data_IF_052815041731
#
_entry.id   IF_052815041731
#
_cell.length_a   1.000
_cell.length_b   1.000
_cell.length_c   1.000
_cell.angle_alpha   90.00
_cell.angle_beta   90.00
_cell.angle_gamma   90.00
#
_symmetry.space_group_name_H-M   'P 1'
#
loop_
_entity.id
_entity.type
_entity.pdbx_description
1 polymer ?
#
# COMPACT_ATOMS: atom_id res chain seq x y z
N UNK A 1 26.15 -48.36 -42.73
CA UNK A 1 24.70 -49.10 -42.12
C UNK A 1 24.37 -48.81 -40.64
N UNK A 2 24.98 -48.06 -39.86
CA UNK A 2 24.75 -48.07 -38.17
C UNK A 2 24.07 -46.99 -38.35
N UNK A 3 24.42 -45.71 -38.39
CA UNK A 3 23.29 -44.52 -38.64
C UNK A 3 21.91 -44.73 -38.63
N UNK A 4 21.76 -45.66 -39.73
CA UNK A 4 19.92 -45.98 -39.93
C UNK A 4 19.58 -46.40 -38.64
N UNK A 5 20.00 -47.74 -38.21
CA UNK A 5 19.80 -48.15 -36.92
C UNK A 5 19.90 -47.42 -35.73
N UNK A 6 21.20 -46.74 -35.83
CA UNK A 6 20.70 -45.79 -34.58
C UNK A 6 20.03 -44.64 -34.40
N UNK A 7 19.68 -44.15 -35.50
CA UNK A 7 17.72 -43.04 -35.54
C UNK A 7 16.32 -43.78 -35.35
N UNK A 8 16.73 -45.19 -36.28
CA UNK A 8 15.16 -46.08 -35.77
C UNK A 8 15.29 -46.18 -34.16
N UNK A 9 16.45 -46.55 -32.84
CA UNK A 9 16.35 -46.91 -31.75
C UNK A 9 16.24 -45.78 -30.93
N UNK A 10 16.58 -44.38 -31.60
CA UNK A 10 16.45 -43.04 -31.01
C UNK A 10 14.85 -42.94 -30.99
N UNK A 11 13.99 -43.25 -32.39
CA UNK A 11 12.80 -42.96 -32.77
C UNK A 11 11.76 -43.67 -31.36
N UNK A 12 12.29 -44.87 -31.55
CA UNK A 12 11.46 -46.04 -30.67
C UNK A 12 11.84 -45.59 -29.00
N UNK A 13 12.82 -45.10 -28.80
CA UNK A 13 12.92 -44.55 -27.32
C UNK A 13 12.00 -43.70 -26.76
N UNK A 14 11.92 -42.82 -27.85
CA UNK A 14 11.28 -41.36 -28.12
C UNK A 14 9.71 -41.54 -27.74
N UNK A 15 9.28 -42.85 -28.40
CA UNK A 15 7.68 -42.70 -28.41
C UNK A 15 7.60 -43.95 -27.37
N UNK A 16 8.16 -44.21 -26.69
CA UNK A 16 8.39 -45.43 -25.99
C UNK A 16 8.14 -44.55 -24.38
N UNK A 17 9.33 -43.38 -24.41
CA UNK A 17 8.99 -42.60 -23.37
C UNK A 17 7.77 -41.60 -23.36
N UNK A 18 7.75 -41.36 -24.62
CA UNK A 18 6.03 -40.51 -24.40
C UNK A 18 5.25 -41.08 -24.28
N UNK A 19 4.65 -42.86 -24.57
CA UNK A 19 4.21 -43.61 -24.15
C UNK A 19 3.81 -44.03 -22.82
N UNK A 20 5.12 -43.53 -22.09
CA UNK A 20 5.26 -44.25 -20.29
C UNK A 20 4.49 -43.12 -19.95
N UNK A 21 5.17 -41.70 -20.33
CA UNK A 21 4.50 -40.40 -19.88
C UNK A 21 2.74 -40.28 -19.58
N UNK A 22 2.63 -40.87 -20.96
CA UNK A 22 0.78 -40.83 -20.98
C UNK A 22 0.07 -41.64 -20.35
N UNK A 23 1.04 -43.29 -19.82
CA UNK A 23 0.40 -43.98 -19.18
C UNK A 23 0.70 -43.79 -17.81
N UNK A 24 1.45 -42.92 -16.98
CA UNK A 24 1.61 -42.16 -16.09
C UNK A 24 0.76 -41.64 -15.10
N UNK A 25 -0.25 -40.69 -16.44
CA UNK A 25 -1.27 -39.67 -15.66
C UNK A 25 -2.76 -40.36 -16.40
N UNK A 26 -2.59 -41.41 -17.14
CA UNK A 26 -3.73 -42.13 -17.38
C UNK A 26 -4.26 -42.99 -16.48
N UNK A 27 -3.29 -43.91 -16.17
CA UNK A 27 -3.72 -44.79 -15.14
C UNK A 27 -3.97 -44.23 -13.90
N UNK A 28 -3.41 -43.24 -13.33
CA UNK A 28 -3.93 -42.85 -11.71
C UNK A 28 -5.30 -42.30 -11.64
N UNK A 29 -5.61 -41.31 -13.44
CA UNK A 29 -6.78 -41.08 -13.56
C UNK A 29 -8.06 -42.15 -13.83
N UNK A 30 -7.79 -43.26 -13.81
CA UNK A 30 -8.60 -44.46 -14.30
C UNK A 30 -8.55 -45.41 -12.63
N UNK A 31 -7.60 -45.34 -12.09
CA UNK A 31 -7.54 -45.60 -11.11
C UNK A 31 -8.87 -44.93 -9.76
N UNK A 32 -8.25 -43.60 -10.09
CA UNK A 32 -9.63 -42.66 -8.99
C UNK A 32 -11.23 -42.71 -10.09
N UNK A 33 -11.46 -42.65 -10.82
CA UNK A 33 -12.75 -43.25 -11.88
C UNK A 33 -13.05 -44.71 -10.93
N UNK A 34 -12.55 -45.23 -10.99
CA UNK A 34 -12.85 -46.69 -10.49
C UNK A 34 -13.01 -47.01 -9.02
N UNK A 35 -12.18 -46.23 -8.20
CA UNK A 35 -12.50 -46.29 -7.20
C UNK A 35 -13.51 -45.37 -6.75
N UNK A 36 -13.97 -44.30 -7.51
CA UNK A 36 -15.34 -43.47 -7.06
C UNK A 36 -16.90 -44.51 -7.70
N UNK A 37 -16.37 -45.04 -9.07
CA UNK A 37 -17.43 -45.56 -8.85
C UNK A 37 -17.52 -46.94 -8.27
N UNK A 38 -16.54 -47.81 -7.59
CA UNK A 38 -16.35 -48.82 -6.58
C UNK A 38 -17.32 -48.30 -5.36
N UNK A 39 -16.80 -46.64 -4.53
CA UNK A 39 -17.70 -46.51 -4.06
C UNK A 39 -19.00 -46.20 -3.98
N UNK A 40 -19.28 -46.15 -5.22
CA UNK A 40 -21.09 -45.87 -5.77
C UNK A 40 -22.04 -47.01 -5.77
N UNK A 41 -21.07 -48.17 -6.28
CA UNK A 41 -21.89 -49.55 -6.27
C UNK A 41 -22.48 -50.15 -5.00
N UNK A 42 -22.40 -49.61 -3.76
CA UNK A 42 -22.73 -50.62 -2.46
C UNK A 42 -23.47 -49.12 -2.31
N UNK A 43 -23.38 -48.23 -2.45
CA UNK A 43 -24.58 -47.23 -1.86
C UNK A 43 -26.17 -47.84 -2.08
N UNK A 44 -26.84 -48.02 -1.00
CA UNK A 44 -28.35 -48.38 -1.55
C UNK A 44 -29.17 -46.77 -2.23
N UNK A 45 -29.97 -47.35 -2.82
CA UNK A 45 -30.55 -46.24 -3.68
C UNK A 45 -31.80 -45.84 -2.50
N UNK A 46 -32.19 -44.38 -2.37
CA UNK A 46 -33.37 -44.31 -1.85
C UNK A 46 -34.74 -44.18 -2.05
N UNK A 47 -34.73 -45.18 -2.42
CA UNK A 47 -36.78 -45.78 -2.32
C UNK A 47 -37.36 -45.29 -1.62
N UNK A 48 -38.52 -44.64 -1.76
CA UNK A 48 -39.70 -44.55 -0.59
C UNK A 48 -40.38 -45.88 -0.69
N UNK A 49 -40.19 -46.06 0.98
CA UNK A 49 -41.06 -47.14 1.68
C UNK A 49 -42.56 -46.87 1.47
N UNK A 50 -43.15 -48.01 1.06
CA UNK A 50 -44.56 -48.57 0.87
C UNK A 50 -45.36 -47.59 1.82
N UNK A 51 -46.33 -47.40 2.17
CA UNK A 51 -46.96 -46.99 3.22
C UNK A 51 -47.31 -48.37 4.24
N UNK A 52 -47.69 -49.33 3.58
CA UNK A 52 -47.96 -50.97 4.33
C UNK A 52 -46.73 -51.48 3.69
N UNK A 53 -46.42 -51.97 4.56
CA UNK A 53 -44.83 -53.33 4.51
C UNK A 53 -45.28 -54.00 5.32
N UNK A 54 -45.58 -55.48 4.03
CA UNK A 54 -46.08 -56.56 5.14
C UNK A 54 -44.97 -57.30 5.34
N UNK A 55 -43.83 -57.19 5.54
CA UNK A 55 -42.52 -58.14 5.67
C UNK A 55 -42.49 -59.07 4.77
N UNK A 56 -41.51 -58.70 3.86
CA UNK A 56 -41.13 -59.23 2.19
C UNK A 56 -40.29 -58.80 1.37
N UNK A 57 -39.93 -59.90 0.52
CA UNK A 57 -39.19 -58.84 -0.67
C UNK A 57 -40.11 -57.97 -1.68
N UNK A 58 -39.51 -56.55 -1.45
CA UNK A 58 -40.12 -55.70 -2.65
C UNK A 58 -39.76 -55.19 -3.20
N UNK A 59 -40.85 -55.51 -4.73
CA UNK A 59 -40.12 -55.38 -5.93
C UNK A 59 -40.81 -54.24 -6.77
N UNK A 60 -39.46 -53.50 -6.96
CA UNK A 60 -39.69 -52.17 -7.66
C UNK A 60 -39.61 -51.88 -9.19
N UNK A 61 -40.42 -51.09 -9.52
CA UNK A 61 -40.83 -51.00 -10.73
C UNK A 61 -39.96 -50.23 -11.46
N UNK A 62 -38.83 -50.59 -12.85
CA UNK A 62 -37.77 -49.58 -13.56
C UNK A 62 -38.20 -48.10 -13.39
N UNK A 63 -39.81 -47.86 -13.28
CA UNK A 63 -39.41 -46.64 -13.27
C UNK A 63 -39.33 -45.75 -11.94
N UNK A 64 -39.75 -46.34 -10.54
CA UNK A 64 -38.97 -46.10 -9.31
C UNK A 64 -38.07 -45.66 -8.67
N UNK A 65 -37.25 -47.17 -10.05
CA UNK A 65 -35.80 -46.64 -9.82
C UNK A 65 -35.14 -45.59 -10.71
N UNK A 66 -35.58 -45.39 -11.52
CA UNK A 66 -35.18 -44.15 -12.12
C UNK A 66 -35.57 -43.04 -11.47
N UNK A 67 -36.57 -42.46 -10.99
CA UNK A 67 -36.99 -41.36 -9.87
C UNK A 67 -35.89 -41.45 -8.73
N UNK A 68 -36.12 -42.09 -7.85
CA UNK A 68 -35.03 -42.62 -7.13
C UNK A 68 -33.00 -42.10 -7.66
N UNK A 69 -32.93 -42.25 -8.97
CA UNK A 69 -31.08 -42.46 -9.47
C UNK A 69 -31.62 -40.71 -9.29
N UNK A 70 -32.57 -40.07 -9.96
CA UNK A 70 -32.99 -38.86 -10.46
C UNK A 70 -32.85 -37.38 -9.76
N UNK A 71 -33.06 -38.29 -8.46
CA UNK A 71 -33.30 -37.40 -7.34
C UNK A 71 -31.99 -37.40 -6.42
N UNK A 72 -31.36 -38.50 -6.61
CA UNK A 72 -30.04 -38.41 -5.98
C UNK A 72 -29.08 -37.01 -6.60
N UNK A 73 -29.36 -37.90 -7.73
CA UNK A 73 -28.32 -36.36 -8.97
C UNK A 73 -28.55 -35.33 -8.53
N UNK A 74 -29.93 -34.82 -8.92
CA UNK A 74 -30.62 -33.35 -8.34
C UNK A 74 -29.79 -32.82 -7.26
N UNK A 75 -29.59 -33.75 -5.93
CA UNK A 75 -28.67 -33.63 -4.71
C UNK A 75 -27.44 -33.48 -4.88
N UNK A 76 -26.79 -33.97 -5.64
CA UNK A 76 -25.21 -33.94 -5.83
C UNK A 76 -24.99 -32.77 -6.36
N UNK A 77 -25.95 -32.42 -7.77
CA UNK A 77 -25.59 -31.39 -8.20
C UNK A 77 -25.76 -29.72 -6.94
N UNK A 78 -26.84 -30.50 -6.25
CA UNK A 78 -27.00 -28.72 -5.69
C UNK A 78 -25.88 -28.76 -4.41
N UNK A 79 -25.18 -29.66 -4.35
CA UNK A 79 -24.11 -30.21 -2.95
C UNK A 79 -22.96 -29.12 -3.80
N UNK A 80 -22.63 -29.60 -5.21
CA UNK A 80 -21.60 -28.97 -6.03
C UNK A 80 -21.70 -27.43 -5.93
N UNK A 81 -22.93 -27.33 -6.63
CA UNK A 81 -23.53 -25.62 -6.56
C UNK A 81 -23.10 -24.79 -5.27
N UNK A 82 -23.86 -25.49 -4.00
CA UNK A 82 -23.54 -25.23 -3.05
C UNK A 82 -21.78 -24.57 -2.63
N UNK A 83 -20.99 -26.12 -2.95
CA UNK A 83 -19.77 -26.13 -2.66
C UNK A 83 -18.89 -24.84 -3.57
N UNK A 84 -19.72 -24.77 -4.59
CA UNK A 84 -19.06 -23.49 -5.63
C UNK A 84 -19.16 -22.00 -5.19
N UNK A 85 -20.28 -22.28 -4.54
CA UNK A 85 -20.82 -21.05 -3.72
C UNK A 85 -20.24 -20.56 -2.79
N UNK A 86 -19.33 -21.66 -2.10
CA UNK A 86 -18.58 -21.37 -0.84
C UNK A 86 -17.11 -21.10 -1.09
N UNK A 87 -17.06 -21.48 -1.70
CA UNK A 87 -15.69 -21.46 -2.29
C UNK A 87 -15.29 -20.12 -3.05
N UNK A 88 -16.37 -19.85 -4.00
CA UNK A 88 -16.35 -18.54 -4.96
C UNK A 88 -16.58 -17.40 -3.47
N UNK A 89 -17.40 -17.65 -2.78
CA UNK A 89 -17.54 -16.63 -1.55
C UNK A 89 -15.76 -16.52 -0.51
N UNK A 90 -15.44 -17.44 -0.22
CA UNK A 90 -14.09 -17.41 0.26
C UNK A 90 -13.16 -16.75 -0.61
N UNK A 91 -12.93 -17.08 -1.78
CA UNK A 91 -11.92 -16.21 -2.66
C UNK A 91 -12.34 -14.56 -2.38
N UNK A 92 -13.61 -14.20 -2.75
CA UNK A 92 -13.98 -12.96 -2.55
C UNK A 92 -13.09 -12.00 -1.19
N UNK A 93 -13.77 -12.74 -0.32
CA UNK A 93 -13.39 -12.66 1.24
C UNK A 93 -11.76 -12.14 1.17
N UNK A 94 -11.00 -13.20 0.96
CA UNK A 94 -9.71 -13.47 0.82
C UNK A 94 -9.17 -11.98 -0.02
N UNK A 95 -10.22 -11.91 -1.08
CA UNK A 95 -9.71 -10.54 -2.05
C UNK A 95 -9.79 -8.94 -1.22
N UNK A 96 -11.05 -9.01 -0.70
CA UNK A 96 -11.28 -7.90 0.25
C UNK A 96 -10.46 -7.82 1.06
N UNK A 97 -9.79 -8.89 1.53
CA UNK A 97 -8.53 -8.76 2.97
C UNK A 97 -7.34 -8.10 2.43
N UNK A 98 -7.11 -8.43 1.44
CA UNK A 98 -5.74 -8.36 0.46
C UNK A 98 -6.18 -6.81 -0.41
N UNK A 99 -6.97 -6.81 -0.85
CA UNK A 99 -7.20 -5.06 -1.17
C UNK A 99 -6.98 -4.36 0.05
N UNK A 100 -7.62 -4.41 1.72
CA UNK A 100 -7.78 -3.58 2.72
C UNK A 100 -6.54 -3.42 3.06
N UNK A 101 -5.65 -4.47 3.20
CA UNK A 101 -4.27 -4.43 3.00
C UNK A 101 -3.24 -3.68 2.69
N UNK A 102 -3.81 -3.98 1.11
CA UNK A 102 -2.42 -3.29 0.26
C UNK A 102 -3.42 -1.49 0.44
N UNK A 103 -4.22 -1.18 0.58
CA UNK A 103 -4.91 -0.14 0.93
C UNK A 103 -3.79 0.74 2.37
N UNK A 104 -4.12 -0.09 3.23
CA UNK A 104 -3.63 0.57 4.57
C UNK A 104 -1.76 0.71 4.24
N UNK A 105 -1.10 -0.17 3.63
CA UNK A 105 0.10 -0.34 3.26
C UNK A 105 0.73 0.84 2.58
N UNK A 106 -0.40 1.41 1.94
CA UNK A 106 -0.27 2.44 0.58
C UNK A 106 -0.21 3.57 1.30
N UNK A 107 -1.38 3.71 2.26
CA UNK A 107 -1.29 5.11 3.81
C UNK A 107 -0.50 4.96 4.52
N UNK A 108 -0.27 3.73 4.88
CA UNK A 108 1.10 3.82 5.94
C UNK A 108 3.12 4.95 5.14
N UNK A 109 2.58 3.92 3.40
CA UNK A 109 4.01 4.47 2.49
C UNK A 109 3.93 5.84 2.54
N UNK A 110 2.46 6.30 2.45
CA UNK A 110 2.27 8.35 1.94
C UNK A 110 2.70 8.92 3.12
N UNK A 111 2.27 8.56 4.60
CA UNK A 111 2.63 8.94 5.79
C UNK A 111 4.20 8.89 5.71
N UNK A 112 4.57 7.66 5.54
CA UNK A 112 6.30 7.54 5.70
C UNK A 112 7.36 8.59 5.06
N UNK A 113 6.47 8.90 3.33
CA UNK A 113 6.77 9.85 2.67
C UNK A 113 7.13 11.28 2.91
N UNK A 114 5.51 11.51 3.24
CA UNK A 114 5.67 12.75 3.95
C UNK A 114 6.63 13.08 5.06
N UNK A 115 6.93 12.51 6.28
CA UNK A 115 7.42 12.57 7.58
C UNK A 115 9.20 12.64 6.49
N UNK A 116 9.35 11.65 5.88
CA UNK A 116 11.01 11.88 5.26
C UNK A 116 11.31 13.25 4.62
N UNK A 117 9.92 13.64 3.91
CA UNK A 117 9.78 15.33 3.23
C UNK A 117 10.00 16.16 4.09
N UNK A 118 9.66 16.23 5.57
CA UNK A 118 9.74 16.93 6.19
C UNK A 118 10.50 17.05 6.91
N UNK A 119 11.20 16.13 7.61
CA UNK A 119 13.07 16.02 8.01
C UNK A 119 13.33 16.30 7.07
N UNK A 120 13.36 15.87 5.64
CA UNK A 120 14.61 16.83 5.00
C UNK A 120 14.61 18.11 4.77
N UNK A 121 12.78 18.46 4.54
CA UNK A 121 12.90 20.28 4.69
C UNK A 121 14.02 20.68 5.85
N UNK A 122 13.80 20.25 7.05
CA UNK A 122 14.07 21.16 8.24
C UNK A 122 15.65 20.75 8.23
N UNK A 123 16.33 19.21 8.06
CA UNK A 123 17.79 19.57 7.53
C UNK A 123 18.64 20.75 6.82
N UNK A 124 17.58 20.48 5.75
CA UNK A 124 17.72 21.76 4.99
C UNK A 124 17.99 23.03 5.32
N UNK A 125 16.56 23.17 6.19
CA UNK A 125 16.54 24.70 6.89
C UNK A 125 17.42 25.04 8.08
N UNK A 126 18.25 23.91 8.64
CA UNK A 126 19.23 24.15 9.77
C UNK A 126 20.74 24.32 9.22
N UNK A 127 20.82 23.43 8.06
CA UNK A 127 22.01 23.69 6.90
C UNK A 127 22.19 25.17 6.52
N UNK A 128 20.83 25.42 5.90
CA UNK A 128 20.67 27.06 5.55
C UNK A 128 21.37 28.33 6.49
N UNK A 129 20.51 27.78 7.83
CA UNK A 129 20.63 28.83 8.78
C UNK A 129 22.40 28.91 9.39
N UNK A 130 22.80 27.44 9.62
CA UNK A 130 24.54 27.35 9.85
C UNK A 130 25.32 28.29 8.60
N UNK A 131 24.96 27.55 7.49
CA UNK A 131 25.45 28.56 6.33
C UNK A 131 25.57 30.37 6.55
N UNK A 132 24.30 30.75 6.91
CA UNK A 132 24.36 32.10 7.15
C UNK A 132 24.57 32.51 8.40
N UNK A 133 24.75 31.75 9.30
CA UNK A 133 25.64 31.81 10.54
C UNK A 133 27.05 31.61 10.38
N UNK A 134 27.51 30.87 10.17
CA UNK A 134 29.14 30.76 9.91
C UNK A 134 29.38 31.82 8.84
N UNK A 135 28.77 32.55 7.60
CA UNK A 135 28.92 33.87 6.92
C UNK A 135 28.85 35.12 7.84
N UNK A 136 27.97 35.26 8.68
CA UNK A 136 27.86 36.53 9.27
C UNK A 136 29.38 35.96 10.83
N UNK A 137 29.28 35.07 11.19
CA UNK A 137 30.40 34.68 11.99
C UNK A 137 32.05 35.37 11.73
N UNK A 138 32.27 34.76 9.84
CA UNK A 138 33.45 35.44 9.19
C UNK A 138 33.59 36.89 8.95
N UNK A 139 32.09 37.35 8.71
CA UNK A 139 32.36 38.66 8.79
C UNK A 139 32.79 39.94 9.70
N UNK A 140 32.58 39.39 10.92
CA UNK A 140 32.65 39.95 12.34
C UNK A 140 33.53 39.51 12.60
N UNK A 141 34.89 37.98 12.04
CA UNK A 141 35.96 38.15 12.56
C UNK A 141 37.10 39.03 11.97
N UNK A 142 36.80 38.90 10.45
CA UNK A 142 37.08 40.04 9.40
C UNK A 142 36.60 41.59 9.85
N UNK A 143 36.14 41.91 10.65
CA UNK A 143 35.86 42.99 10.80
C UNK A 143 37.00 43.84 12.28
N UNK A 144 36.98 42.43 13.04
CA UNK A 144 37.79 42.43 14.16
C UNK A 144 39.08 42.28 14.22
N UNK A 145 39.28 41.84 12.99
CA UNK A 145 40.88 41.86 12.33
C UNK A 145 41.23 43.25 11.81
N UNK A 146 39.93 44.04 11.08
CA UNK A 146 40.37 44.91 10.20
C UNK A 146 40.73 46.37 11.53
N UNK A 147 39.67 45.91 12.65
CA UNK A 147 39.45 47.49 13.96
C UNK A 147 40.93 47.36 14.18
N UNK A 148 41.05 45.75 14.69
CA UNK A 148 42.40 45.57 15.90
C UNK A 148 43.72 46.34 15.14
N UNK A 149 43.91 45.84 13.62
CA UNK A 149 45.17 46.63 13.02
C UNK A 149 45.00 47.91 12.93
N UNK A 150 43.94 48.88 12.81
CA UNK A 150 43.60 50.13 12.76
C UNK A 150 43.97 50.77 14.12
N UNK A 151 43.43 50.11 15.41
CA UNK A 151 43.91 50.11 16.77
C UNK A 151 45.57 50.61 17.06
N UNK A 152 45.93 49.35 16.74
CA UNK A 152 47.74 48.94 16.74
C UNK A 152 48.11 50.55 15.79
N UNK A 153 47.99 51.02 14.73
CA UNK A 153 48.19 51.94 13.96
C UNK A 153 48.06 53.21 14.71
N UNK A 154 47.07 53.33 15.45
CA UNK A 154 46.67 54.80 15.86
C UNK A 154 47.27 54.12 17.66
N UNK A 155 47.53 53.27 18.00
CA UNK A 155 48.64 53.37 19.27
C UNK A 155 50.00 53.92 18.99
N UNK A 156 50.27 53.31 17.60
CA UNK A 156 51.83 53.81 17.76
C UNK A 156 51.90 55.70 17.40
N UNK A 157 50.73 56.37 17.24
CA UNK A 157 50.89 57.68 16.98
C UNK A 157 49.85 58.43 18.15
N UNK A 158 49.18 57.78 19.24
CA UNK A 158 48.85 58.61 20.32
C UNK A 158 49.35 57.87 21.39
N UNK A 159 51.30 58.46 21.95
CA UNK A 159 51.49 58.71 22.76
C UNK A 159 51.86 60.19 23.12
N UNK A 160 51.09 61.27 22.56
CA UNK A 160 51.26 62.23 23.57
C UNK A 160 50.57 63.30 23.34
N UNK A 161 50.26 63.27 25.16
CA UNK A 161 49.19 64.57 25.76
C UNK A 161 47.74 63.74 26.00
N UNK A 162 47.95 63.29 27.59
CA UNK A 162 46.76 63.55 28.20
C UNK A 162 46.55 65.00 29.04
N UNK A 163 45.44 65.94 28.70
CA UNK A 163 45.52 66.70 29.71
C UNK A 163 43.33 67.09 29.25
N UNK A 164 42.80 66.87 30.32
CA UNK A 164 41.78 67.46 31.14
C UNK A 164 40.19 67.69 30.22
N UNK A 165 39.43 67.78 31.25
CA UNK A 165 37.97 68.12 31.68
C UNK A 165 36.61 67.94 30.71
N UNK A 166 35.73 67.21 31.77
CA UNK A 166 34.09 67.81 31.66
C UNK A 166 33.44 68.41 31.13
N UNK A 167 32.46 67.93 30.49
CA UNK A 167 31.15 67.56 31.30
C UNK A 167 29.86 66.57 30.33
N UNK A 168 29.08 66.13 31.04
CA UNK A 168 27.35 66.04 31.19
C UNK A 168 26.49 67.09 30.46
N UNK A 169 25.42 66.28 29.27
CA UNK A 169 24.65 65.88 30.33
C UNK A 169 23.90 64.55 29.40
N UNK A 170 22.92 63.81 30.13
CA UNK A 170 21.93 62.84 29.76
C UNK A 170 20.59 63.57 28.97
N UNK A 171 20.62 63.40 27.68
CA UNK A 171 18.91 63.71 26.92
C UNK A 171 18.36 61.77 26.89
N UNK A 172 17.51 61.92 27.20
CA UNK A 172 16.21 61.32 27.19
C UNK A 172 15.22 61.89 26.28
N UNK A 173 14.75 61.51 25.22
CA UNK A 173 13.46 62.07 24.98
C UNK A 173 12.02 60.90 25.08
N UNK A 174 11.60 61.35 25.85
CA UNK A 174 10.12 60.17 26.39
C UNK A 174 9.11 61.12 25.46
N UNK A 175 8.54 59.98 24.73
CA UNK A 175 7.22 60.26 23.93
C UNK A 175 6.80 59.42 22.67
N UNK A 176 6.00 58.67 22.50
CA UNK A 176 4.95 58.62 22.83
C UNK A 176 3.75 57.71 22.14
N UNK A 177 2.85 57.82 21.92
CA UNK A 177 1.22 57.12 21.43
C UNK A 177 1.17 56.03 20.64
N UNK A 178 0.78 55.20 21.80
CA UNK A 178 -0.50 54.66 21.34
C UNK A 178 -1.20 55.13 19.88
N UNK A 179 -1.18 54.48 19.20
CA UNK A 179 -2.31 54.64 17.94
C UNK A 179 -3.15 53.09 17.79
N UNK A 180 -4.21 53.91 18.76
CA UNK A 180 -5.59 53.08 18.40
C UNK A 180 -6.11 53.59 16.69
N UNK A 181 -5.96 52.54 15.86
CA UNK A 181 -6.20 52.84 14.67
C UNK A 181 -6.95 51.85 13.99
N UNK A 182 -8.35 51.95 13.55
CA UNK A 182 -8.71 51.60 13.04
C UNK A 182 -8.97 50.32 12.22
N UNK A 183 -9.91 48.99 12.38
CA UNK A 183 -9.72 47.89 11.90
C UNK A 183 -9.92 48.56 10.15
N UNK A 184 -9.13 48.39 9.75
CA UNK A 184 -9.47 48.45 7.98
C UNK A 184 -9.61 47.00 7.44
N UNK A 185 -10.79 46.89 6.78
CA UNK A 185 -11.64 45.69 6.52
C UNK A 185 -10.25 44.73 5.57
N UNK A 186 -10.04 43.25 5.57
CA UNK A 186 -9.18 42.69 4.48
C UNK A 186 -9.70 43.19 3.17
N UNK A 187 -9.12 42.73 2.63
CA UNK A 187 -9.40 42.86 1.36
C UNK A 187 -9.96 41.58 1.17
N UNK A 188 -11.17 41.61 -0.28
CA UNK A 188 -12.15 40.42 -0.02
C UNK A 188 -11.48 39.02 -0.99
N UNK A 189 -10.96 38.12 -0.75
CA UNK A 189 -10.49 36.90 -0.62
C UNK A 189 -10.02 37.20 -2.66
N UNK A 190 -9.01 37.19 -2.78
CA UNK A 190 -8.59 36.82 -4.39
C UNK A 190 -7.99 35.80 -4.96
N UNK A 191 -8.49 35.58 -6.20
CA UNK A 191 -7.80 34.07 -6.71
C UNK A 191 -7.02 34.20 -7.33
N UNK A 192 -5.61 33.33 -7.96
CA UNK A 192 -4.31 33.03 -8.06
C UNK A 192 -4.32 34.04 -9.10
N UNK A 193 -5.24 34.75 -10.10
CA UNK A 193 -5.42 35.46 -11.40
C UNK A 193 -5.96 36.94 -11.05
N UNK A 194 -6.03 37.23 -9.65
CA UNK A 194 -6.42 38.57 -9.57
C UNK A 194 -8.11 38.71 -9.48
N UNK A 195 -8.99 37.89 -9.84
CA UNK A 195 -10.83 37.98 -9.97
C UNK A 195 -10.96 37.64 -8.32
N UNK A 196 -11.74 38.82 -8.17
CA UNK A 196 -12.82 38.74 -6.42
C UNK A 196 -13.64 37.15 -6.70
N UNK A 197 -13.15 36.94 -5.43
CA UNK A 197 -14.40 35.64 -4.90
C UNK A 197 -15.42 36.05 -4.14
N UNK A 198 -16.49 35.84 -4.69
CA UNK A 198 -18.08 35.78 -4.07
C UNK A 198 -18.30 34.57 -3.77
N UNK A 199 -18.31 34.58 -2.13
CA UNK A 199 -18.86 33.45 -1.85
C UNK A 199 -20.37 33.35 -2.02
N UNK A 200 -21.69 32.32 -1.82
CA UNK A 200 -22.99 32.48 -2.29
C UNK A 200 -23.93 32.46 -1.27
N UNK A 201 -24.98 33.06 -0.78
CA UNK A 201 -25.31 33.18 0.33
C UNK A 201 -25.73 31.90 1.28
N UNK A 202 -25.91 31.14 0.79
CA UNK A 202 -26.03 29.60 1.32
C UNK A 202 -24.80 29.02 2.20
N UNK A 203 -23.73 29.86 1.99
CA UNK A 203 -22.80 29.44 3.25
C UNK A 203 -22.22 30.50 3.80
N UNK A 204 -22.99 31.49 4.16
CA UNK A 204 -23.02 32.29 5.05
C UNK A 204 -24.21 31.95 6.28
#
# INVERSE_FOLDING_TARGET
QGDRQVKRLSQVLHSSSFQNSLDEVRKPREALVNERTRRKRGKPLPLQEAEEYHGGAVFWSPRKVKEARDRLQLQEEEEQLQLQKADTRRQREEARQARAREKEQRRQARLAVSLMRQKEREEKAVEKASRIAARRAAKQLQKAIKTSQRGRRRSFKASAKATQKKKRPIAMPQGGEELQGGAAGSPPPTSRRGRAIRTPSRFL
#
